data_IF_500829474360
#
_entry.id   IF_500829474360
#
_cell.length_a   1.000
_cell.length_b   1.000
_cell.length_c   1.000
_cell.angle_alpha   90.00
_cell.angle_beta   90.00
_cell.angle_gamma   90.00
#
_symmetry.space_group_name_H-M   'P 1'
#
loop_
_entity.id
_entity.type
_entity.pdbx_description
1 polymer ?
#
# COMPACT_ATOMS: atom_id res chain seq x y z
N UNK A 1 10.65 -19.12 2.41
CA UNK A 1 9.92 -18.05 1.74
C UNK A 1 9.94 -19.28 0.78
N UNK A 2 8.42 -19.35 -0.09
CA UNK A 2 7.79 -20.17 -1.39
C UNK A 2 9.08 -19.84 -2.44
N UNK A 3 9.48 -20.36 -3.19
CA UNK A 3 9.85 -20.38 -4.69
C UNK A 3 9.35 -18.80 -5.22
N UNK A 4 9.84 -17.87 -5.35
CA UNK A 4 9.11 -16.58 -6.05
C UNK A 4 8.78 -15.96 -5.47
N UNK A 5 8.47 -16.11 -4.23
CA UNK A 5 8.00 -14.95 -2.45
C UNK A 5 8.91 -13.44 -2.57
N UNK A 6 8.01 -12.75 -2.15
CA UNK A 6 8.72 -11.49 -1.54
C UNK A 6 8.77 -11.29 -0.62
N UNK A 7 9.31 -10.81 0.60
CA UNK A 7 8.18 -9.94 1.78
C UNK A 7 8.46 -8.18 1.90
N UNK A 8 7.30 -7.88 2.02
CA UNK A 8 7.24 -6.55 1.86
C UNK A 8 6.74 -6.23 3.56
N UNK A 9 7.18 -5.62 3.86
CA UNK A 9 6.80 -4.61 5.24
C UNK A 9 5.72 -3.39 4.76
N UNK A 10 4.45 -3.53 5.68
CA UNK A 10 4.03 -2.29 5.27
C UNK A 10 3.66 -1.73 6.91
N UNK A 11 3.98 -0.47 6.54
CA UNK A 11 3.44 0.25 8.47
C UNK A 11 2.80 1.58 8.10
N UNK A 12 2.08 2.19 8.90
CA UNK A 12 1.49 3.01 8.94
C UNK A 12 1.84 4.18 9.79
N UNK A 13 2.19 5.99 9.71
CA UNK A 13 3.11 6.43 10.50
C UNK A 13 1.63 7.36 10.99
N UNK A 14 1.42 7.73 12.07
CA UNK A 14 0.76 8.87 12.41
C UNK A 14 1.05 9.95 11.89
N UNK A 15 0.56 11.08 11.10
CA UNK A 15 1.10 12.24 11.55
C UNK A 15 0.36 13.52 12.11
N UNK A 16 0.36 14.28 13.08
CA UNK A 16 -0.04 15.31 14.00
C UNK A 16 0.49 16.57 13.67
N UNK A 17 -0.73 17.20 13.81
CA UNK A 17 -0.71 19.03 13.82
C UNK A 17 1.16 19.64 14.03
N UNK A 18 1.62 18.77 15.01
CA UNK A 18 3.27 19.25 15.26
C UNK A 18 4.15 18.38 14.92
N UNK A 19 4.04 17.75 13.73
CA UNK A 19 4.81 16.81 12.83
C UNK A 19 5.01 17.35 11.34
N UNK A 20 4.22 18.25 11.10
CA UNK A 20 4.24 18.99 9.30
C UNK A 20 5.86 19.44 9.35
N UNK A 21 6.66 19.91 9.96
CA UNK A 21 7.62 20.30 9.16
C UNK A 21 8.46 19.14 9.02
N UNK A 22 8.44 17.96 9.86
CA UNK A 22 8.84 16.70 9.65
C UNK A 22 8.70 15.97 8.46
N UNK A 23 7.36 16.04 8.19
CA UNK A 23 6.65 15.39 6.88
C UNK A 23 7.37 16.44 5.83
N UNK A 24 7.43 17.51 5.60
CA UNK A 24 7.96 18.07 4.71
C UNK A 24 9.38 17.88 4.57
N UNK A 25 10.18 17.71 5.35
CA UNK A 25 11.62 17.46 5.62
C UNK A 25 11.59 15.38 5.11
N UNK A 26 10.98 14.69 5.24
CA UNK A 26 10.86 13.93 4.74
C UNK A 26 10.82 13.41 2.83
N UNK A 27 9.24 14.11 2.69
CA UNK A 27 8.93 14.47 1.19
C UNK A 27 10.00 15.70 0.05
N UNK A 28 10.95 16.15 1.04
CA UNK A 28 12.06 16.66 0.14
C UNK A 28 13.10 15.69 -0.29
N UNK A 29 13.29 14.72 0.52
CA UNK A 29 14.15 13.33 -0.36
C UNK A 29 12.86 11.99 -0.24
N UNK A 30 12.27 12.04 -0.83
CA UNK A 30 11.68 11.43 -1.54
C UNK A 30 11.49 11.62 -2.91
N UNK A 31 12.12 10.59 -3.60
CA UNK A 31 12.00 10.21 -5.45
C UNK A 31 10.34 10.37 -5.88
N UNK A 32 9.99 11.54 -6.18
CA UNK A 32 8.68 11.61 -6.75
C UNK A 32 8.82 11.16 -8.56
N UNK A 33 10.00 11.35 -8.95
CA UNK A 33 10.14 10.97 -10.37
C UNK A 33 10.23 9.23 -10.90
N UNK A 34 10.16 8.51 -9.87
CA UNK A 34 9.76 6.96 -9.88
C UNK A 34 8.48 6.83 -10.41
N UNK A 35 7.61 7.92 -10.45
CA UNK A 35 6.16 8.21 -10.73
C UNK A 35 6.18 9.14 -12.41
N UNK A 36 5.72 8.41 -13.21
CA UNK A 36 5.42 9.12 -14.83
C UNK A 36 4.93 10.43 -14.48
N UNK A 37 4.74 11.97 -15.21
CA UNK A 37 4.44 12.73 -14.81
C UNK A 37 3.09 12.91 -15.15
N UNK A 38 2.23 11.64 -15.72
CA UNK A 38 1.24 11.79 -15.85
C UNK A 38 0.16 11.05 -14.74
N UNK A 39 0.91 10.01 -14.32
CA UNK A 39 0.34 9.61 -13.37
C UNK A 39 0.62 10.12 -11.93
N UNK A 40 1.44 11.16 -11.91
CA UNK A 40 1.82 11.81 -10.29
C UNK A 40 0.84 13.05 -10.65
N UNK A 41 0.26 13.82 -11.54
CA UNK A 41 -1.15 14.63 -12.24
C UNK A 41 -2.34 13.73 -12.04
N UNK A 42 -2.20 12.59 -11.90
CA UNK A 42 -3.32 12.25 -11.82
C UNK A 42 -3.81 12.01 -10.04
N UNK A 43 -2.49 11.31 -9.44
CA UNK A 43 -2.85 11.15 -7.69
C UNK A 43 -2.92 12.88 -7.42
N UNK A 44 -2.00 13.36 -8.08
CA UNK A 44 -2.47 14.80 -6.92
C UNK A 44 -3.91 15.68 -7.46
N UNK A 45 -4.33 15.48 -8.71
CA UNK A 45 -5.57 15.80 -8.72
C UNK A 45 -6.68 15.12 -7.90
N UNK A 46 -6.08 13.79 -7.14
CA UNK A 46 -7.19 13.37 -6.35
C UNK A 46 -7.01 13.24 -5.00
N UNK A 47 -6.02 14.32 -4.68
CA UNK A 47 -5.53 14.71 -3.40
C UNK A 47 -4.30 13.20 -2.78
N UNK A 48 -3.54 12.35 -3.94
CA UNK A 48 -2.81 11.64 -3.39
C UNK A 48 -1.59 12.13 -3.44
N UNK A 49 -0.18 11.54 -3.04
CA UNK A 49 1.08 11.43 -3.53
C UNK A 49 1.52 9.86 -3.01
N UNK A 50 2.59 10.30 -3.89
CA UNK A 50 3.45 8.87 -3.97
C UNK A 50 5.38 9.22 -4.08
N UNK A 51 6.03 8.51 -3.53
CA UNK A 51 7.54 8.44 -3.87
C UNK A 51 8.23 7.28 -3.24
N UNK A 52 9.22 7.44 -3.52
CA UNK A 52 10.05 6.50 -2.74
C UNK A 52 11.28 6.92 -2.15
N UNK A 53 11.77 6.50 -0.89
CA UNK A 53 13.13 6.96 -0.60
C UNK A 53 13.59 5.46 -0.50
N UNK A 54 14.96 6.06 -0.75
CA UNK A 54 16.58 4.71 -0.46
C UNK A 54 16.29 3.88 0.47
N UNK A 55 17.29 3.29 0.38
CA UNK A 55 17.51 1.97 1.48
C UNK A 55 17.78 2.50 3.29
N UNK A 56 18.68 3.69 3.57
CA UNK A 56 18.99 4.06 4.15
C UNK A 56 17.82 5.26 4.20
N UNK A 57 16.63 5.05 4.82
CA UNK A 57 15.75 6.32 5.32
C UNK A 57 16.22 7.27 5.99
N UNK A 58 15.22 8.64 5.71
CA UNK A 58 16.01 9.78 5.89
C UNK A 58 15.17 9.81 7.65
N UNK A 59 16.30 10.52 7.96
CA UNK A 59 16.00 10.68 9.96
C UNK A 59 14.86 11.07 10.07
N UNK A 60 14.21 12.40 9.55
CA UNK A 60 13.31 12.49 9.54
C UNK A 60 11.94 11.17 9.71
N UNK A 61 12.08 10.51 8.42
CA UNK A 61 11.45 9.38 8.73
C UNK A 61 11.62 8.64 9.62
N UNK A 62 12.45 8.43 10.62
CA UNK A 62 12.94 7.72 11.82
C UNK A 62 11.81 8.25 12.68
N UNK A 63 12.31 9.46 13.15
CA UNK A 63 11.89 10.46 13.91
C UNK A 63 9.69 10.64 14.06
N UNK A 64 9.32 10.50 12.68
CA UNK A 64 8.20 10.68 12.62
C UNK A 64 7.53 9.04 12.86
N UNK A 65 7.97 7.53 12.33
CA UNK A 65 8.03 6.35 12.91
C UNK A 65 7.99 6.69 14.71
N UNK A 66 9.03 6.69 15.43
CA UNK A 66 9.32 6.68 16.90
C UNK A 66 7.93 7.88 17.30
N UNK A 67 7.89 8.73 17.19
CA UNK A 67 6.27 10.05 17.33
C UNK A 67 5.49 9.11 17.52
N UNK A 68 4.75 8.47 16.28
CA UNK A 68 3.44 7.65 16.09
C UNK A 68 3.47 6.71 16.94
N UNK A 69 4.45 6.28 17.30
CA UNK A 69 4.84 5.03 18.24
C UNK A 69 4.61 5.08 19.76
N UNK A 70 5.08 6.52 19.92
CA UNK A 70 4.71 7.25 21.36
C UNK A 70 3.21 7.57 22.05
N UNK A 71 2.38 8.27 20.63
CA UNK A 71 1.09 8.76 20.31
C UNK A 71 -0.22 8.25 20.59
N UNK A 72 0.46 6.60 21.64
CA UNK A 72 -0.70 5.51 21.55
C UNK A 72 -2.26 6.16 22.77
N UNK A 73 -2.65 6.74 22.38
CA UNK A 73 -4.30 6.85 23.63
C UNK A 73 -4.85 5.75 22.97
N UNK A 74 -5.03 4.90 24.41
CA UNK A 74 -5.77 3.69 24.84
C UNK A 74 -7.08 4.59 24.71
N UNK A 75 -8.04 3.27 23.77
CA UNK A 75 -8.97 4.15 24.14
C UNK A 75 -10.06 3.62 25.26
N UNK A 76 -10.05 5.10 25.89
CA UNK A 76 -11.15 4.71 27.01
C UNK A 76 -12.66 4.19 26.72
N UNK A 77 -12.78 3.21 27.10
CA UNK A 77 -14.58 2.21 26.51
C UNK A 77 -13.75 0.74 26.86
N UNK A 78 -14.55 -0.08 27.75
CA UNK A 78 -14.64 -1.09 27.67
C UNK A 78 -14.53 -2.44 26.81
N UNK A 79 -13.90 -2.23 25.82
CA UNK A 79 -13.30 -3.14 24.71
C UNK A 79 -11.85 -4.16 25.48
N UNK A 80 -11.92 -5.16 25.80
CA UNK A 80 -11.12 -6.01 26.35
C UNK A 80 -10.31 -5.75 24.97
N UNK A 81 -8.85 -4.93 24.29
CA UNK A 81 -8.02 -5.70 23.20
C UNK A 81 -7.05 -6.39 23.19
N UNK A 82 -6.97 -7.22 22.74
CA UNK A 82 -6.10 -8.27 23.25
C UNK A 82 -4.73 -7.89 22.86
N UNK A 83 -3.93 -8.28 23.45
CA UNK A 83 -2.68 -7.69 23.78
C UNK A 83 -1.64 -8.05 22.44
N UNK A 84 -2.29 -8.99 21.82
CA UNK A 84 -2.23 -9.02 20.08
C UNK A 84 -1.76 -7.82 19.35
N UNK A 85 -2.72 -6.67 19.71
CA UNK A 85 -3.00 -5.61 18.57
C UNK A 85 -1.53 -4.61 18.83
N UNK A 86 -0.99 -4.71 20.09
CA UNK A 86 1.15 -4.22 19.52
C UNK A 86 1.20 -4.48 18.20
N UNK A 87 1.25 -5.20 17.61
CA UNK A 87 2.09 -5.97 16.64
C UNK A 87 1.52 -5.62 15.20
N UNK A 88 0.10 -4.65 15.71
CA UNK A 88 -0.17 -4.28 14.07
C UNK A 88 0.50 -2.93 13.37
N UNK A 89 2.09 -2.19 13.97
CA UNK A 89 2.50 -1.20 13.24
C UNK A 89 3.41 -1.51 11.95
N UNK A 90 3.44 -2.73 11.81
CA UNK A 90 4.80 -3.46 11.27
C UNK A 90 4.45 -4.86 10.47
N UNK A 91 3.37 -4.98 9.50
CA UNK A 91 2.90 -6.21 8.92
C UNK A 91 3.93 -6.44 7.97
N UNK A 92 4.80 -7.87 8.42
CA UNK A 92 5.29 -8.82 7.03
C UNK A 92 3.97 -9.61 6.10
N UNK A 93 4.40 -8.73 5.12
CA UNK A 93 3.49 -9.54 4.54
C UNK A 93 4.17 -10.94 2.77
N UNK A 94 4.18 -11.40 2.88
CA UNK A 94 4.55 -12.22 1.76
C UNK A 94 3.81 -12.01 0.95
N UNK A 95 4.09 -11.50 -0.56
CA UNK A 95 3.75 -11.54 -1.55
C UNK A 95 4.18 -12.76 -3.07
N UNK A 96 3.51 -13.48 -3.76
CA UNK A 96 3.63 -14.23 -5.10
C UNK A 96 4.00 -13.04 -6.09
N UNK A 97 4.48 -13.35 -7.30
CA UNK A 97 4.40 -12.80 -8.35
C UNK A 97 3.16 -12.61 -9.13
N UNK A 98 2.38 -11.72 -9.03
CA UNK A 98 1.32 -11.34 -9.65
C UNK A 98 0.14 -11.27 -8.98
N UNK A 99 0.67 -11.99 -7.29
CA UNK A 99 -0.72 -12.15 -6.38
C UNK A 99 -0.74 -10.72 -5.45
N UNK A 100 -2.20 -11.04 -5.97
CA UNK A 100 -3.40 -10.21 -5.45
C UNK A 100 -3.44 -9.84 -4.21
N UNK A 101 -2.96 -8.78 -2.88
CA UNK A 101 -3.33 -8.61 -1.49
C UNK A 101 -3.67 -7.33 -1.18
N UNK A 102 -4.84 -7.22 0.07
CA UNK A 102 -5.04 -6.12 0.16
C UNK A 102 -3.78 -5.39 1.50
N UNK A 103 -4.22 -3.87 1.71
CA UNK A 103 -3.53 -3.68 2.56
C UNK A 103 -4.68 -2.68 2.82
N UNK A 104 -5.41 -2.97 4.05
CA UNK A 104 -6.78 -1.84 4.77
C UNK A 104 -5.69 -1.20 5.57
N UNK A 105 -6.33 0.03 5.46
CA UNK A 105 -6.30 1.10 5.90
C UNK A 105 -7.09 1.32 7.38
N UNK A 106 -6.00 1.73 8.44
CA UNK A 106 -6.76 1.67 9.70
C UNK A 106 -7.63 2.52 10.24
N UNK A 107 -8.34 3.09 9.88
CA UNK A 107 -9.50 3.66 9.62
C UNK A 107 -10.20 2.88 9.52
N UNK A 108 -11.80 2.52 10.56
CA UNK A 108 -13.09 1.37 10.52
C UNK A 108 -13.80 2.02 9.13
N UNK A 109 -14.73 1.37 9.11
CA UNK A 109 -15.67 1.55 7.80
C UNK A 109 -16.33 2.55 8.71
N UNK A 110 -16.73 3.44 7.54
CA UNK A 110 -17.56 4.65 7.71
C UNK A 110 -19.43 4.79 7.19
N UNK A 111 -20.24 4.57 7.90
CA UNK A 111 -21.90 4.07 7.28
C UNK A 111 -21.82 4.84 5.74
N UNK A 112 -21.31 6.18 5.59
CA UNK A 112 -21.63 6.78 4.58
C UNK A 112 -20.07 7.47 4.09
N UNK A 113 -19.56 7.57 2.77
CA UNK A 113 -18.30 7.83 2.26
C UNK A 113 -19.01 8.76 1.19
N UNK A 114 -18.77 10.11 1.20
CA UNK A 114 -18.98 10.89 -0.42
C UNK A 114 -17.31 11.72 -0.54
N UNK A 115 -17.40 11.41 -1.83
CA UNK A 115 -16.39 11.74 -2.84
C UNK A 115 -16.29 12.55 -3.83
N UNK A 116 -15.42 13.22 -4.60
CA UNK A 116 -14.90 14.00 -6.05
C UNK A 116 -14.32 12.94 -6.55
N UNK A 117 -14.44 12.64 -8.02
CA UNK A 117 -13.85 12.11 -8.28
C UNK A 117 -13.40 13.07 -9.61
N UNK A 118 -12.00 13.72 -10.28
CA UNK A 118 -11.90 14.60 -11.01
C UNK A 118 -11.59 13.67 -12.03
N UNK A 119 -12.22 13.98 -13.31
CA UNK A 119 -11.76 13.53 -14.44
C UNK A 119 -11.45 14.71 -15.68
N UNK A 120 -10.32 15.71 -15.92
CA UNK A 120 -10.09 16.29 -16.67
C UNK A 120 -10.67 17.62 -15.88
N UNK A 121 -11.68 18.26 -16.62
CA UNK A 121 -12.79 19.51 -16.37
C UNK A 121 -13.59 19.08 -15.64
N UNK A 122 -14.50 18.23 -15.58
CA UNK A 122 -15.86 17.60 -14.82
C UNK A 122 -15.27 16.91 -13.36
N UNK A 123 -16.18 17.22 -12.70
CA UNK A 123 -16.18 16.51 -11.12
C UNK A 123 -17.38 15.43 -11.03
N UNK A 124 -17.09 14.27 -10.67
CA UNK A 124 -18.55 13.41 -10.73
C UNK A 124 -18.61 13.24 -9.17
N UNK A 125 -19.72 13.53 -8.46
CA UNK A 125 -19.64 13.27 -7.01
C UNK A 125 -20.21 11.42 -6.80
N UNK A 126 -19.46 10.90 -6.38
CA UNK A 126 -19.49 9.56 -5.80
C UNK A 126 -19.88 9.45 -3.92
N UNK A 127 -20.93 8.06 -3.60
CA UNK A 127 -21.44 7.78 -2.64
C UNK A 127 -21.62 6.58 -2.44
N UNK A 128 -20.82 6.23 -1.22
CA UNK A 128 -21.00 4.53 -0.83
C UNK A 128 -21.19 4.48 0.24
N UNK A 129 -21.93 3.37 0.69
CA UNK A 129 -22.64 3.17 1.98
C UNK A 129 -21.61 1.92 2.44
N UNK A 130 -21.40 2.29 3.91
CA UNK A 130 -20.73 0.96 5.09
C UNK A 130 -19.14 0.96 4.18
N UNK A 131 -18.51 1.77 3.58
CA UNK A 131 -17.72 1.96 2.92
C UNK A 131 -16.12 1.65 3.53
N UNK A 132 -15.13 1.27 3.01
CA UNK A 132 -13.64 1.72 3.38
C UNK A 132 -12.79 1.32 2.44
N UNK A 133 -12.25 2.63 3.11
CA UNK A 133 -10.93 2.70 2.08
C UNK A 133 -9.02 1.73 2.13
N UNK A 134 -8.92 1.05 1.24
CA UNK A 134 -8.01 0.09 0.92
C UNK A 134 -6.64 0.47 -0.01
N UNK A 135 -6.00 -0.20 -0.10
CA UNK A 135 -4.94 -0.40 -1.62
C UNK A 135 -5.38 -1.66 -1.96
N UNK A 136 -5.21 -2.33 -2.82
CA UNK A 136 -4.39 -3.66 -3.39
C UNK A 136 -3.66 -3.39 -3.85
N UNK A 137 -2.64 -4.45 -3.73
CA UNK A 137 -1.34 -4.47 -3.79
C UNK A 137 -0.43 -6.08 -4.68
N UNK A 138 0.40 -5.28 -5.85
CA UNK A 138 0.81 -6.78 -6.34
C UNK A 138 2.11 -6.51 -6.49
N UNK A 139 3.23 -7.84 -7.02
CA UNK A 139 4.38 -7.65 -6.42
C UNK A 139 4.60 -8.61 -8.08
N UNK A 140 6.08 -8.03 -8.72
CA UNK A 140 6.59 -8.98 -9.92
C UNK A 140 7.75 -8.88 -9.90
N UNK A 141 8.38 -9.68 -9.66
CA UNK A 141 10.20 -9.66 -9.43
C UNK A 141 10.87 -9.83 -10.85
N UNK A 142 11.86 -8.75 -10.73
CA UNK A 142 12.86 -7.99 -11.80
C UNK A 142 14.06 -8.89 -11.98
N UNK A 143 14.76 -9.06 -13.20
CA UNK A 143 15.77 -9.65 -13.62
C UNK A 143 16.97 -9.91 -12.86
N UNK A 144 16.79 -8.00 -11.68
CA UNK A 144 17.89 -7.68 -10.92
C UNK A 144 17.82 -7.88 -9.31
N UNK A 145 16.74 -8.45 -8.81
CA UNK A 145 16.49 -8.85 -7.92
C UNK A 145 15.52 -7.82 -7.16
N UNK A 146 15.57 -6.30 -7.69
CA UNK A 146 14.16 -5.33 -7.92
C UNK A 146 12.63 -6.39 -7.66
N UNK A 147 11.87 -5.37 -7.27
CA UNK A 147 10.26 -6.12 -7.78
C UNK A 147 9.62 -5.14 -7.84
N UNK A 148 8.98 -4.84 -8.89
CA UNK A 148 8.24 -3.62 -9.28
C UNK A 148 6.53 -4.31 -8.33
N UNK A 149 6.38 -2.97 -7.52
CA UNK A 149 5.26 -3.07 -6.93
C UNK A 149 4.11 -2.35 -7.75
N UNK A 150 3.19 -2.76 -7.66
CA UNK A 150 1.47 -2.26 -8.45
C UNK A 150 0.60 -1.81 -6.83
N UNK A 151 0.53 -0.53 -6.92
CA UNK A 151 -0.81 -0.44 -5.63
C UNK A 151 -1.99 0.53 -6.60
N UNK A 152 -2.90 0.22 -6.05
CA UNK A 152 -4.18 0.81 -6.35
C UNK A 152 -5.14 1.19 -5.60
N UNK A 153 -5.45 1.78 -5.17
CA UNK A 153 -6.40 2.46 -4.25
C UNK A 153 -7.90 1.75 -4.39
N UNK A 154 -8.87 1.47 -4.09
CA UNK A 154 -9.79 1.14 -3.63
C UNK A 154 -10.68 1.14 -2.92
N UNK A 155 -12.56 1.40 -2.99
CA UNK A 155 -13.05 1.47 -1.79
C UNK A 155 -14.08 0.06 -1.76
N UNK A 156 -14.05 -0.41 -0.41
CA UNK A 156 -14.97 -1.75 -0.40
C UNK A 156 -16.28 -0.75 0.11
N UNK A 157 -17.35 -1.58 -0.14
CA UNK A 157 -18.48 -0.87 0.11
C UNK A 157 -19.96 -1.80 0.19
N UNK A 158 -20.78 -1.57 1.22
CA UNK A 158 -22.24 -1.99 1.11
C UNK A 158 -22.20 -3.40 1.92
N UNK A 159 -22.92 -4.50 2.15
CA UNK A 159 -23.16 -5.28 3.08
C UNK A 159 -22.66 -6.41 2.30
N UNK A 160 -22.23 -7.22 3.02
CA UNK A 160 -21.23 -8.32 2.79
C UNK A 160 -22.23 -9.49 1.91
N UNK A 161 -21.79 -9.66 1.08
CA UNK A 161 -22.53 -10.78 -0.47
C UNK A 161 -22.03 -11.86 -0.25
N UNK A 162 -22.72 -13.06 0.44
CA UNK A 162 -22.22 -14.65 0.16
C UNK A 162 -21.86 -14.41 -1.41
N UNK A 163 -20.67 -14.92 -1.92
CA UNK A 163 -20.28 -15.09 -3.36
C UNK A 163 -20.10 -16.53 -3.53
N UNK A 164 -20.73 -17.24 -4.47
CA UNK A 164 -19.98 -18.47 -4.44
C UNK A 164 -18.88 -18.45 -5.58
N UNK A 165 -17.74 -18.67 -5.57
CA UNK A 165 -16.50 -18.92 -6.08
C UNK A 165 -16.01 -20.23 -6.30
N UNK A 166 -16.26 -20.96 -7.36
CA UNK A 166 -15.48 -22.28 -7.90
C UNK A 166 -14.01 -21.90 -8.00
N UNK A 167 -13.28 -22.69 -7.32
CA UNK A 167 -11.90 -22.63 -7.26
C UNK A 167 -11.51 -23.69 -8.55
N UNK A 168 -11.17 -23.22 -9.86
CA UNK A 168 -10.96 -23.73 -10.66
C UNK A 168 -9.81 -24.89 -10.58
N UNK A 169 -9.20 -24.78 -9.94
CA UNK A 169 -7.83 -26.14 -9.46
C UNK A 169 -8.24 -27.24 -8.69
N UNK A 170 -9.46 -27.25 -7.92
CA UNK A 170 -9.67 -28.15 -7.28
C UNK A 170 -11.03 -28.69 -6.79
N UNK A 171 -11.91 -27.63 -7.94
CA UNK A 171 -13.25 -28.32 -7.70
C UNK A 171 -14.13 -27.83 -5.97
N UNK A 172 -13.67 -27.93 -5.14
CA UNK A 172 -14.29 -26.75 -4.09
C UNK A 172 -14.79 -25.50 -4.13
N UNK A 173 -16.00 -25.74 -3.51
CA UNK A 173 -16.82 -24.42 -3.65
C UNK A 173 -16.30 -23.37 -2.29
N UNK A 174 -15.74 -22.34 -1.98
CA UNK A 174 -15.58 -21.86 -1.19
C UNK A 174 -16.53 -20.86 -1.06
N UNK A 175 -17.50 -20.56 0.41
CA UNK A 175 -18.02 -19.33 0.92
C UNK A 175 -17.08 -18.05 1.09
N UNK A 176 -17.00 -17.09 0.09
CA UNK A 176 -16.53 -16.07 0.33
C UNK A 176 -17.49 -14.95 0.76
N UNK A 177 -17.81 -14.12 1.52
CA UNK A 177 -18.11 -13.08 1.85
C UNK A 177 -17.65 -11.89 1.16
N UNK A 178 -17.70 -11.52 -0.13
CA UNK A 178 -17.16 -10.21 -0.52
C UNK A 178 -18.19 -9.13 -0.66
N UNK A 179 -17.48 -8.21 -0.60
CA UNK A 179 -18.61 -6.64 -0.47
C UNK A 179 -18.24 -6.47 -1.77
N UNK A 180 -19.27 -5.37 -2.41
CA UNK A 180 -18.71 -4.34 -3.55
C UNK A 180 -17.29 -3.51 -3.66
N UNK A 181 -17.24 -3.32 -4.61
CA UNK A 181 -15.74 -2.57 -4.35
C UNK A 181 -15.84 -1.78 -5.79
N UNK A 182 -15.24 -0.64 -5.65
CA UNK A 182 -15.04 0.81 -6.61
C UNK A 182 -13.52 0.47 -6.69
N UNK A 183 -12.76 -0.16 -7.91
CA UNK A 183 -11.11 0.44 -8.17
C UNK A 183 -11.16 1.43 -8.82
N UNK A 184 -9.73 2.13 -8.31
CA UNK A 184 -9.19 3.39 -9.44
C UNK A 184 -8.18 3.62 -10.23
N UNK A 185 -8.43 2.69 -11.20
CA UNK A 185 -7.20 1.72 -12.12
C UNK A 185 -6.06 3.10 -12.62
N UNK A 186 -6.74 4.08 -12.48
CA UNK A 186 -6.30 5.63 -13.29
C UNK A 186 -5.49 6.02 -11.96
N UNK A 187 -5.51 5.38 -10.76
CA UNK A 187 -4.53 6.38 -9.96
C UNK A 187 -3.18 5.00 -9.30
N UNK A 188 -3.36 3.90 -10.12
CA UNK A 188 -2.28 2.87 -9.92
C UNK A 188 -0.70 3.33 -9.58
N UNK A 189 -0.60 2.94 -8.64
CA UNK A 189 1.43 3.41 -8.25
C UNK A 189 2.01 2.58 -8.79
N UNK A 190 3.10 2.70 -10.18
CA UNK A 190 4.24 1.22 -10.31
C UNK A 190 5.41 1.88 -9.80
N UNK A 191 6.05 1.49 -8.95
CA UNK A 191 7.19 1.64 -8.84
C UNK A 191 8.15 0.30 -8.62
N UNK A 192 9.75 0.47 -9.37
CA UNK A 192 10.94 -0.58 -8.92
C UNK A 192 10.83 -0.12 -7.37
N UNK A 193 11.10 -1.19 -6.77
CA UNK A 193 11.61 -1.33 -5.60
C UNK A 193 12.45 -2.00 -5.33
N UNK A 194 14.09 -1.74 -5.14
CA UNK A 194 15.08 -2.55 -4.43
C UNK A 194 15.12 -3.16 -3.32
N UNK A 195 15.95 -3.73 -2.70
CA UNK A 195 15.82 -4.51 -1.36
C UNK A 195 16.25 -3.22 -0.17
N UNK A 196 15.54 -2.82 0.35
CA UNK A 196 15.57 -1.76 1.51
C UNK A 196 15.03 -0.76 1.38
N UNK A 197 14.51 -0.64 0.06
CA UNK A 197 13.79 1.14 -0.64
C UNK A 197 12.44 0.74 0.26
N UNK A 198 11.86 2.34 0.20
CA UNK A 198 10.42 1.90 0.80
C UNK A 198 9.84 3.40 -0.31
N UNK A 199 8.85 2.44 -0.60
CA UNK A 199 7.57 3.38 -1.12
C UNK A 199 6.46 4.00 -0.24
N UNK A 200 6.42 5.54 -0.38
CA UNK A 200 5.10 6.47 0.76
C UNK A 200 4.63 6.83 -0.12
N UNK A 201 3.35 7.03 0.57
CA UNK A 201 1.99 7.15 0.34
C UNK A 201 1.40 7.97 1.21
N UNK A 202 0.88 9.35 0.91
CA UNK A 202 -0.32 10.15 1.48
C UNK A 202 -1.16 10.82 0.71
N UNK A 203 -1.72 11.56 1.71
CA UNK A 203 -2.51 12.95 1.29
C UNK A 203 -1.82 14.55 1.49
N UNK A 204 -1.47 15.25 0.60
CA UNK A 204 -1.37 16.82 0.46
C UNK A 204 -2.82 17.27 0.91
N UNK A 205 -3.74 16.59 0.24
CA UNK A 205 -4.82 17.23 -0.13
C UNK A 205 -5.77 17.51 0.70
N UNK A 206 -6.87 18.39 0.57
CA UNK A 206 -7.82 18.83 1.78
C UNK A 206 -9.37 18.58 1.44
N UNK A 207 -10.64 18.55 1.60
CA UNK A 207 -11.88 18.43 1.26
C UNK A 207 -12.36 16.78 1.55
N UNK A 208 -13.25 16.97 0.30
CA UNK A 208 -13.90 15.80 0.06
C UNK A 208 -12.82 14.98 -1.45
N UNK A 209 -11.72 15.37 -1.44
CA UNK A 209 -10.87 14.54 -2.12
C UNK A 209 -10.71 12.99 -1.78
N UNK A 210 -10.34 12.14 -2.61
CA UNK A 210 -10.59 10.75 -2.22
C UNK A 210 -9.36 9.98 -1.11
N UNK A 211 -7.71 10.91 -1.24
CA UNK A 211 -7.06 10.90 -0.86
C UNK A 211 -7.00 11.31 0.71
N UNK A 212 -7.75 12.17 0.78
CA UNK A 212 -8.39 12.69 2.30
C UNK A 212 -9.17 11.80 3.01
N UNK A 213 -10.08 11.08 2.22
CA UNK A 213 -10.99 10.21 2.73
C UNK A 213 -9.52 8.94 3.21
N UNK A 214 -8.86 8.42 2.54
CA UNK A 214 -8.02 7.30 2.83
C UNK A 214 -7.03 7.70 3.98
N UNK A 215 -6.36 8.32 4.35
CA UNK A 215 -5.44 9.12 5.00
C UNK A 215 -5.75 9.96 6.47
N UNK A 216 -6.60 11.14 6.19
CA UNK A 216 -6.89 11.85 7.05
C UNK A 216 -8.15 11.21 8.48
N UNK A 217 -7.95 11.65 9.03
CA UNK A 217 -8.98 11.55 10.06
C UNK A 217 -9.11 12.69 11.39
N UNK A 218 -9.92 13.56 11.17
CA UNK A 218 -10.08 14.56 12.13
C UNK A 218 -10.85 14.07 13.69
N UNK A 219 -10.05 14.73 14.42
CA UNK A 219 -10.30 14.26 15.79
C UNK A 219 -10.20 16.08 17.01
N UNK A 220 -10.82 15.73 18.06
CA UNK A 220 -10.75 17.01 18.82
C UNK A 220 -9.37 17.46 18.59
N UNK A 221 -8.21 16.55 18.78
CA UNK A 221 -6.87 17.43 19.11
C UNK A 221 -6.26 17.97 18.07
N UNK A 222 -7.09 17.46 16.68
CA UNK A 222 -6.69 18.04 15.55
C UNK A 222 -6.79 17.01 14.59
N UNK A 223 -6.34 17.60 13.52
CA UNK A 223 -6.25 16.72 12.31
C UNK A 223 -5.09 15.56 12.08
N UNK A 224 -5.03 14.46 11.99
CA UNK A 224 -4.21 13.70 12.06
C UNK A 224 -4.21 12.73 10.37
N UNK A 225 -3.22 12.95 10.33
CA UNK A 225 -2.89 12.21 8.78
C UNK A 225 -2.05 10.88 8.60
N UNK A 226 -2.31 9.85 8.17
CA UNK A 226 -1.61 9.17 7.47
C UNK A 226 -0.49 8.88 7.05
N UNK A 227 0.54 8.52 7.00
CA UNK A 227 1.45 8.23 5.79
C UNK A 227 2.05 5.89 5.91
N UNK A 228 1.46 5.95 4.75
CA UNK A 228 1.60 4.19 4.18
C UNK A 228 2.85 4.13 3.91
N UNK A 229 3.97 3.12 4.64
CA UNK A 229 5.11 3.04 4.58
C UNK A 229 4.95 1.33 3.45
N UNK A 230 5.68 0.93 2.50
CA UNK A 230 5.76 -0.30 1.73
C UNK A 230 7.42 -0.50 1.71
N UNK A 231 7.82 -1.21 2.36
CA UNK A 231 9.15 -1.16 2.40
C UNK A 231 9.44 -2.83 1.61
N UNK A 232 10.67 -2.75 1.11
CA UNK A 232 10.69 -4.12 0.51
C UNK A 232 12.16 -4.60 1.22
N UNK A 233 11.76 -5.69 2.19
CA UNK A 233 12.49 -6.28 3.27
C UNK A 233 13.28 -7.47 2.80
N UNK A 234 12.86 -7.98 1.49
CA UNK A 234 13.42 -9.32 1.71
C UNK A 234 13.08 -9.61 -0.13
N UNK A 235 14.09 -10.38 -0.88
CA UNK A 235 13.57 -10.79 -2.23
C UNK A 235 14.05 -12.43 -1.98
N UNK A 236 13.78 -13.65 -3.35
CA UNK A 236 14.67 -14.64 -2.90
C UNK A 236 15.93 -14.65 -4.24
N UNK A 237 15.69 -13.34 -5.20
CA UNK A 237 16.80 -13.31 -6.02
C UNK A 237 17.48 -12.38 -5.61
N UNK A 238 18.54 -12.92 -4.21
CA UNK A 238 20.06 -12.80 -4.55
C UNK A 238 20.80 -12.72 -5.51
N UNK A 239 20.91 -11.61 -6.13
CA UNK A 239 21.45 -11.57 -7.98
C UNK A 239 22.80 -12.06 -7.50
N UNK A 240 23.51 -12.73 -6.67
CA UNK A 240 24.47 -13.63 -6.49
C UNK A 240 24.81 -15.15 -6.93
N UNK A 241 23.82 -15.50 -7.33
CA UNK A 241 23.69 -17.10 -7.73
C UNK A 241 22.43 -17.54 -8.30
N UNK A 242 23.20 -16.93 -9.70
CA UNK A 242 22.30 -17.92 -10.63
C UNK A 242 23.44 -18.78 -11.46
N UNK A 243 23.81 -19.79 -10.90
CA UNK A 243 24.14 -20.65 -11.92
C UNK A 243 23.56 -20.65 -13.18
N UNK A 244 24.64 -20.47 -14.47
CA UNK A 244 23.95 -20.18 -15.84
C UNK A 244 24.17 -22.31 -15.90
N UNK A 245 23.42 -22.51 -15.72
CA UNK A 245 23.29 -23.61 -16.32
C UNK A 245 22.99 -23.52 -18.08
N UNK A 246 24.43 -23.43 -18.42
CA UNK A 246 24.73 -23.78 -19.95
C UNK A 246 24.32 -25.14 -20.14
N UNK A 247 23.42 -25.36 -20.30
CA UNK A 247 22.74 -26.75 -21.04
C UNK A 247 23.83 -26.35 -21.80
N UNK A 248 25.17 -26.98 -22.39
CA UNK A 248 25.81 -27.40 -23.73
C UNK A 248 25.22 -28.93 -23.43
N UNK A 249 24.76 -28.94 -24.86
CA UNK A 249 24.52 -30.05 -25.66
C UNK A 249 25.75 -31.00 -26.18
N UNK A 250 25.40 -31.93 -25.00
CA UNK A 250 26.95 -32.57 -25.68
C UNK A 250 26.12 -33.63 -26.75
N UNK A 251 26.74 -32.97 -27.97
CA UNK A 251 27.32 -33.25 -28.99
C UNK A 251 28.63 -33.92 -29.50
N UNK A 252 29.10 -35.09 -28.86
CA UNK A 252 30.36 -35.62 -29.94
C UNK A 252 30.29 -36.12 -31.05
N UNK A 253 31.03 -36.04 -32.10
CA UNK A 253 31.24 -36.16 -33.18
C UNK A 253 31.61 -37.49 -33.90
N UNK A 254 30.97 -37.65 -34.95
CA UNK A 254 30.65 -39.02 -35.51
C UNK A 254 31.27 -40.39 -35.50
N UNK A 255 30.76 -41.15 -35.68
CA UNK A 255 31.93 -42.92 -36.49
C UNK A 255 30.57 -42.74 -37.27
#
# INVERSE_FOLDING_TARGET
>A
MAPGAVVMEVVFVTIGPSAEELERQVWRQADEQVLPHAARRQLAAHGLRCGLVGARPPDALLELYQRSQQSVDIPAGNAVVPFENLVHRQRRMQLRHGQRREIMMPRDSVPELQLEIHEGAASTPLRFEQARCLFSIRSFLEADGAVRVELTPEIHHGAARTRWRGDHIQGRWRWLSEQDRRVFPDLLMRASLAPGQTLLVSCPGQGDQLGHHFFTQELIDGTKRKLLLIRLAQTQLDGVFRERQIVEPLVSPPE
#
